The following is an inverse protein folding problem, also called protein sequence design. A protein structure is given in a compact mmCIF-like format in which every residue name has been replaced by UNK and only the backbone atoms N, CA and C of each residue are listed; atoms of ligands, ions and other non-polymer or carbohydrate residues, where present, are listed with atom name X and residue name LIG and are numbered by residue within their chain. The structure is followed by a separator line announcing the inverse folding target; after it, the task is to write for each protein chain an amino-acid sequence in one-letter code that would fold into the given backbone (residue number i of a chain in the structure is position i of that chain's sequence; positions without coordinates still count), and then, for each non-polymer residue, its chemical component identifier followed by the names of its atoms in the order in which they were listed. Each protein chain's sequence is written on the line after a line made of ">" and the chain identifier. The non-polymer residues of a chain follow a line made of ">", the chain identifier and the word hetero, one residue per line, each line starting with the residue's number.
data_IF_823424444241
#
_entry.id   IF_823424444241
#
_cell.length_a   1.000
_cell.length_b   1.000
_cell.length_c   1.000
_cell.angle_alpha   90.00
_cell.angle_beta   90.00
_cell.angle_gamma   90.00
#
_symmetry.space_group_name_H-M   'P 1'
#
loop_
_entity.id
_entity.type
_entity.pdbx_description
1 polymer ?
#
# COMPACT_ATOMS: atom_id res chain seq x y z
N UNK A 1 -5.54 4.60 20.05
CA UNK A 1 -4.85 4.31 18.80
C UNK A 1 -3.96 3.69 19.58
N UNK A 2 -2.94 2.54 18.84
CA UNK A 2 -1.57 2.11 19.49
C UNK A 2 -0.66 1.84 17.83
N UNK A 3 0.72 2.34 17.81
CA UNK A 3 1.70 2.14 17.32
C UNK A 3 2.35 0.93 17.84
N UNK A 4 2.36 0.12 16.94
CA UNK A 4 3.12 -1.17 17.34
C UNK A 4 4.88 -0.80 16.91
N UNK A 5 5.55 -0.87 17.39
CA UNK A 5 7.22 -0.79 17.17
C UNK A 5 7.81 -2.31 16.32
N UNK A 6 7.16 -3.71 16.54
CA UNK A 6 7.88 -5.01 15.91
C UNK A 6 6.97 -5.07 15.27
N UNK A 7 7.57 -5.68 13.46
CA UNK A 7 8.59 -5.45 13.23
C UNK A 7 9.54 -4.67 13.10
N UNK A 8 8.94 -3.29 13.14
CA UNK A 8 8.96 -1.82 12.59
C UNK A 8 7.53 -1.44 12.61
N UNK A 9 7.61 0.32 12.79
CA UNK A 9 6.28 1.41 13.51
C UNK A 9 5.71 1.00 12.49
N UNK A 10 4.04 1.05 12.57
CA UNK A 10 2.75 -0.12 12.14
C UNK A 10 1.66 0.43 12.92
N UNK A 11 0.41 0.57 12.22
CA UNK A 11 -0.72 0.44 12.87
C UNK A 11 -1.62 0.25 12.03
N UNK A 12 -2.49 -0.46 12.55
CA UNK A 12 -3.82 -0.57 12.09
C UNK A 12 -5.41 0.09 12.81
N UNK A 13 -6.23 0.58 12.00
CA UNK A 13 -7.27 1.66 12.54
C UNK A 13 -8.71 1.10 11.74
N UNK A 14 -9.30 0.33 12.67
CA UNK A 14 -10.64 -0.37 11.84
C UNK A 14 -11.65 0.95 12.11
N UNK A 15 -12.58 0.61 10.93
CA UNK A 15 -13.36 1.47 10.55
C UNK A 15 -13.17 2.99 10.31
N UNK A 16 -11.90 3.10 9.40
CA UNK A 16 -11.09 4.39 9.15
C UNK A 16 -12.65 5.41 8.75
N UNK A 17 -12.49 5.04 7.31
CA UNK A 17 -13.77 5.58 6.87
C UNK A 17 -15.21 5.59 7.47
N UNK A 18 -15.79 6.58 8.16
CA UNK A 18 -17.21 6.76 8.69
C UNK A 18 -18.39 6.32 7.91
N UNK A 19 -18.02 6.35 6.79
CA UNK A 19 -19.36 5.53 6.25
C UNK A 19 -19.11 4.09 4.86
N UNK A 20 -19.50 3.24 5.74
CA UNK A 20 -18.94 1.83 4.43
C UNK A 20 -19.86 1.77 3.51
N UNK A 21 -20.50 2.75 3.22
CA UNK A 21 -21.29 2.65 1.62
C UNK A 21 -20.02 3.27 1.11
N UNK A 22 -19.71 4.40 1.23
CA UNK A 22 -18.90 5.20 0.94
C UNK A 22 -17.61 3.97 0.25
N UNK A 23 -17.01 3.25 1.25
CA UNK A 23 -15.88 2.39 1.15
C UNK A 23 -16.68 1.00 -0.23
N UNK A 24 -17.73 0.84 -0.20
CA UNK A 24 -18.14 -0.23 -0.89
C UNK A 24 -18.52 0.25 -2.11
N UNK A 25 -18.78 1.45 -2.43
CA UNK A 25 -18.69 2.67 -3.77
C UNK A 25 -17.88 2.46 -4.52
N UNK A 26 -16.37 2.88 -3.71
CA UNK A 26 -14.78 2.74 -3.93
C UNK A 26 -14.70 1.49 -4.61
N UNK A 27 -14.67 0.46 -3.38
CA UNK A 27 -14.67 -1.22 -4.06
C UNK A 27 -15.00 -1.99 -5.45
N UNK A 28 -16.72 -1.54 -5.75
CA UNK A 28 -17.28 -1.20 -6.95
C UNK A 28 -16.79 -0.36 -8.16
N UNK A 29 -16.15 0.21 -7.45
CA UNK A 29 -16.08 1.32 -9.04
C UNK A 29 -14.64 0.82 -9.19
N UNK A 30 -13.75 -0.56 -8.95
CA UNK A 30 -12.80 -1.24 -9.51
C UNK A 30 -13.52 -1.86 -10.86
N UNK A 31 -14.52 -2.35 -10.80
CA UNK A 31 -15.19 -3.10 -12.14
C UNK A 31 -15.41 -1.55 -13.32
N UNK A 32 -15.47 -0.47 -12.92
CA UNK A 32 -15.39 0.50 -13.76
C UNK A 32 -14.09 0.76 -14.59
N UNK A 33 -13.09 0.54 -14.12
CA UNK A 33 -12.06 0.84 -14.68
C UNK A 33 -11.54 -0.22 -15.65
N UNK A 34 -11.31 0.40 -16.62
CA UNK A 34 -10.67 -0.13 -18.32
C UNK A 34 -9.91 0.12 -18.13
N UNK A 35 -9.32 -1.81 -18.97
CA UNK A 35 -7.57 -1.80 -18.81
C UNK A 35 -6.74 -0.56 -19.06
N UNK A 36 -7.32 0.44 -19.80
CA UNK A 36 -6.33 1.75 -20.33
C UNK A 36 -6.27 2.02 -19.02
N UNK A 37 -6.55 2.09 -17.89
CA UNK A 37 -6.35 2.78 -16.84
C UNK A 37 -4.94 1.95 -15.75
N UNK A 38 -5.25 0.97 -16.04
CA UNK A 38 -4.46 0.43 -15.29
C UNK A 38 -3.04 0.19 -15.70
N UNK A 39 -1.95 -0.44 -14.66
CA UNK A 39 -0.68 -0.48 -14.63
C UNK A 39 -0.03 -1.86 -14.49
N UNK A 40 -0.22 -2.96 -15.10
CA UNK A 40 -0.11 -4.58 -14.34
C UNK A 40 1.41 -4.44 -14.07
N UNK A 41 2.15 -4.57 -12.94
CA UNK A 41 3.42 -4.57 -12.36
C UNK A 41 3.37 -6.09 -11.98
N UNK A 42 4.71 -6.87 -12.54
CA UNK A 42 5.44 -8.45 -12.49
C UNK A 42 4.45 -9.37 -13.61
N UNK A 43 4.72 -10.59 -13.42
CA UNK A 43 4.49 -11.42 -14.67
C UNK A 43 5.84 -12.17 -14.80
N UNK A 44 5.79 -13.40 -14.93
CA UNK A 44 6.77 -14.35 -14.45
C UNK A 44 7.83 -14.21 -12.97
N UNK A 45 9.57 -14.04 -12.86
CA UNK A 45 9.54 -14.29 -11.81
C UNK A 45 10.21 -12.73 -11.25
N UNK A 46 9.06 -11.65 -11.29
CA UNK A 46 9.04 -10.22 -11.32
C UNK A 46 8.50 -10.12 -9.45
N UNK A 47 8.16 -11.17 -8.75
CA UNK A 47 7.83 -11.41 -7.25
C UNK A 47 6.82 -10.47 -7.11
N UNK A 48 5.93 -10.36 -7.90
CA UNK A 48 4.47 -9.82 -7.59
C UNK A 48 3.66 -9.83 -9.19
N UNK A 49 2.56 -10.22 -8.90
CA UNK A 49 1.25 -9.77 -9.79
C UNK A 49 0.24 -8.85 -9.44
N UNK A 50 0.55 -7.69 -9.76
CA UNK A 50 -0.47 -6.61 -9.15
C UNK A 50 -0.81 -5.74 -10.08
N UNK A 51 -2.32 -4.83 -9.90
CA UNK A 51 -2.89 -3.83 -10.90
C UNK A 51 -2.71 -2.60 -10.21
N UNK A 52 -1.82 -1.29 -10.72
CA UNK A 52 -2.17 -0.13 -9.81
C UNK A 52 -2.89 0.83 -11.02
N UNK A 53 -3.70 1.81 -10.52
CA UNK A 53 -4.10 2.66 -11.60
C UNK A 53 -3.16 3.53 -11.96
N UNK A 54 -3.19 3.84 -13.10
CA UNK A 54 -2.27 4.89 -13.90
C UNK A 54 -2.37 6.00 -12.70
N UNK A 55 -1.03 7.02 -13.19
CA UNK A 55 -0.99 8.24 -12.35
C UNK A 55 -1.80 9.30 -13.04
N UNK A 56 -2.84 9.68 -11.95
CA UNK A 56 -3.68 11.20 -12.41
C UNK A 56 -4.64 10.78 -11.55
N UNK A 57 -5.15 11.75 -11.14
CA UNK A 57 -6.62 12.09 -10.54
C UNK A 57 -7.81 11.66 -11.70
N UNK A 58 -7.18 12.15 -12.16
CA UNK A 58 -8.26 11.67 -13.68
C UNK A 58 -8.73 10.26 -13.69
N UNK A 59 -7.51 9.58 -13.63
CA UNK A 59 -7.67 8.09 -13.68
C UNK A 59 -8.26 7.12 -12.66
N UNK A 60 -8.97 8.02 -11.72
CA UNK A 60 -9.21 7.28 -10.87
C UNK A 60 -10.72 7.70 -10.30
N UNK A 61 -11.78 6.53 -10.55
CA UNK A 61 -13.47 6.97 -10.17
C UNK A 61 -13.47 7.43 -9.07
N UNK A 62 -14.55 8.58 -9.15
CA UNK A 62 -15.12 9.68 -8.67
C UNK A 62 -14.89 8.66 -6.59
N UNK A 63 -15.98 7.75 -6.55
CA UNK A 63 -15.99 7.05 -5.22
C UNK A 63 -14.66 6.61 -4.66
N UNK A 64 -13.44 6.16 -5.66
CA UNK A 64 -12.15 5.72 -4.64
C UNK A 64 -11.41 6.93 -4.58
N UNK A 65 -11.69 8.22 -5.38
CA UNK A 65 -11.02 9.26 -5.44
C UNK A 65 -11.55 9.74 -4.44
N UNK A 66 -12.64 9.92 -3.76
CA UNK A 66 -13.10 10.53 -2.29
C UNK A 66 -12.65 10.09 -1.00
N UNK A 67 -12.59 8.59 -0.99
CA UNK A 67 -11.56 7.45 -0.11
C UNK A 67 -10.18 8.15 0.26
N UNK A 68 -9.56 8.28 -1.19
CA UNK A 68 -8.22 8.56 -0.87
C UNK A 68 -7.98 10.04 -0.47
N UNK A 69 -9.23 10.70 -0.79
CA UNK A 69 -8.66 12.14 -0.49
C UNK A 69 -9.31 12.40 0.84
N UNK A 70 -9.97 11.67 1.43
CA UNK A 70 -10.19 11.02 2.66
C UNK A 70 -9.37 11.10 3.59
N UNK A 71 -8.23 9.88 3.52
CA UNK A 71 -7.40 9.18 3.66
C UNK A 71 -6.08 10.44 3.84
N UNK A 72 -5.90 11.26 2.78
CA UNK A 72 -5.06 12.09 2.80
C UNK A 72 -5.35 13.50 3.63
N UNK A 73 -5.96 13.61 3.81
CA UNK A 73 -6.60 15.03 4.46
C UNK A 73 -7.21 14.72 5.95
N UNK A 74 -7.71 13.20 6.97
CA UNK A 74 -7.73 12.74 8.09
C UNK A 74 -6.75 12.04 8.46
N UNK A 75 -5.55 11.62 8.00
CA UNK A 75 -4.63 10.54 8.34
C UNK A 75 -3.06 11.66 8.69
N UNK A 76 -2.68 11.75 9.72
CA UNK A 76 -1.75 12.85 9.72
C UNK A 76 -0.22 11.85 10.90
N UNK A 77 0.74 10.83 9.95
CA UNK A 77 1.88 10.06 10.09
C UNK A 77 2.38 11.05 11.37
N UNK A 78 3.01 12.18 10.56
CA UNK A 78 3.78 13.01 12.11
C UNK A 78 2.86 13.00 13.00
N UNK A 79 2.12 13.18 13.39
CA UNK A 79 1.02 13.06 15.09
C UNK A 79 0.96 11.46 15.10
N UNK A 80 0.89 10.67 14.33
CA UNK A 80 0.65 9.22 15.03
C UNK A 80 1.98 8.57 15.41
N UNK A 81 2.51 8.76 14.54
CA UNK A 81 4.14 8.12 14.60
C UNK A 81 4.97 8.76 15.67
N UNK A 82 4.52 10.14 16.08
CA UNK A 82 5.34 11.56 16.90
C UNK A 82 6.79 11.53 16.20
N UNK A 83 6.68 11.22 14.64
CA UNK A 83 8.43 11.76 13.81
C UNK A 83 8.16 13.15 13.35
N UNK A 84 9.01 13.73 13.59
CA UNK A 84 8.99 15.05 12.79
C UNK A 84 9.69 15.22 11.63
N UNK A 85 9.06 14.61 10.53
CA UNK A 85 9.99 14.31 9.42
C UNK A 85 8.93 15.57 8.25
N UNK A 86 7.94 16.24 8.45
CA UNK A 86 7.04 16.82 7.65
C UNK A 86 5.99 16.05 6.74
N UNK A 87 6.08 15.08 7.04
CA UNK A 87 5.60 13.74 6.41
C UNK A 87 4.29 14.43 5.49
N UNK A 88 3.92 14.49 4.25
CA UNK A 88 2.76 15.16 3.50
C UNK A 88 2.12 13.87 2.28
N UNK A 89 0.89 13.71 1.92
CA UNK A 89 0.66 12.61 1.48
C UNK A 89 0.58 13.26 -0.27
N UNK A 90 0.72 12.16 -0.99
CA UNK A 90 0.95 12.49 -2.39
C UNK A 90 -0.61 12.39 -2.90
N UNK A 91 -0.62 13.54 -3.20
CA UNK A 91 -2.33 13.35 -4.18
C UNK A 91 -2.30 13.28 -5.69
N UNK A 92 -1.24 12.81 -6.28
CA UNK A 92 -0.92 12.38 -7.26
C UNK A 92 -1.22 10.80 -7.41
N UNK A 93 -1.11 10.13 -5.92
CA UNK A 93 -1.39 8.67 -6.07
C UNK A 93 0.01 8.19 -6.49
N UNK A 94 0.97 8.39 -6.85
CA UNK A 94 2.14 8.19 -7.54
C UNK A 94 2.84 6.77 -6.29
N UNK A 95 2.63 5.26 -6.96
CA UNK A 95 3.05 4.19 -5.99
C UNK A 95 2.07 3.76 -5.45
N UNK A 96 0.64 4.45 -5.22
CA UNK A 96 -0.67 4.25 -4.51
C UNK A 96 -1.71 4.04 -5.50
N UNK A 97 -2.88 4.66 -4.90
CA UNK A 97 -4.14 5.06 -5.88
C UNK A 97 -4.74 3.71 -5.13
N UNK A 98 -5.04 3.16 -6.52
CA UNK A 98 -5.82 2.11 -6.76
C UNK A 98 -5.24 0.64 -6.82
N UNK A 99 -4.98 -0.35 -6.25
CA UNK A 99 -4.37 -1.58 -6.51
C UNK A 99 -4.91 -2.60 -5.91
N UNK A 100 -4.68 -3.43 -7.37
CA UNK A 100 -5.63 -4.94 -7.47
C UNK A 100 -4.85 -6.21 -7.30
N UNK A 101 -4.52 -6.90 -6.39
CA UNK A 101 -4.23 -7.93 -6.23
C UNK A 101 -4.75 -9.24 -6.84
N UNK A 102 -5.08 -9.47 -8.06
CA UNK A 102 -5.94 -10.89 -9.00
C UNK A 102 -5.95 -12.08 -8.67
N UNK A 103 -6.86 -12.94 -8.39
CA UNK A 103 -6.46 -14.22 -9.00
C UNK A 103 -8.09 -14.74 -8.93
N UNK A 104 -8.83 -13.70 -9.62
CA UNK A 104 -10.37 -14.18 -10.26
C UNK A 104 -10.16 -15.46 -11.54
N UNK A 105 -9.34 -15.18 -11.88
CA UNK A 105 -9.20 -15.86 -13.73
C UNK A 105 -7.57 -16.41 -13.56
N UNK A 106 -7.17 -17.08 -12.40
CA UNK A 106 -5.62 -17.77 -12.32
C UNK A 106 -4.58 -16.86 -12.75
N UNK A 107 -4.75 -15.37 -12.31
CA UNK A 107 -3.52 -14.67 -13.10
C UNK A 107 -2.17 -14.98 -11.73
N UNK A 108 -2.29 -15.45 -10.80
CA UNK A 108 -1.49 -15.89 -9.74
C UNK A 108 -1.01 -14.72 -8.74
N UNK A 109 -1.90 -13.72 -8.41
CA UNK A 109 -2.24 -12.48 -7.46
C UNK A 109 -1.04 -12.61 -6.51
N UNK A 110 -0.02 -12.08 -6.30
CA UNK A 110 1.32 -12.52 -5.40
C UNK A 110 2.01 -11.22 -5.16
N UNK A 111 2.36 -10.51 -4.21
CA UNK A 111 3.39 -9.59 -3.61
C UNK A 111 4.11 -10.33 -2.60
N UNK A 112 5.51 -11.03 -3.38
CA UNK A 112 6.24 -11.04 -2.52
C UNK A 112 6.77 -9.81 -1.72
N UNK A 113 7.78 -10.38 -0.37
CA UNK A 113 8.50 -9.88 -0.04
C UNK A 113 9.64 -8.78 -0.39
N UNK A 114 9.05 -7.45 0.10
CA UNK A 114 10.09 -6.71 -0.52
C UNK A 114 9.99 -5.35 0.38
N UNK A 115 11.23 -4.34 0.10
CA UNK A 115 10.72 -2.90 0.68
C UNK A 115 10.39 -1.80 -0.42
N UNK A 116 10.12 -1.32 -0.57
CA UNK A 116 9.46 0.10 -1.16
C UNK A 116 10.81 1.01 -1.87
N UNK A 117 10.48 1.42 -3.03
CA UNK A 117 11.89 2.50 -3.51
C UNK A 117 11.28 3.61 -2.67
N UNK A 118 12.84 4.56 -2.24
CA UNK A 118 12.71 5.16 -1.27
C UNK A 118 12.37 6.53 -1.90
N UNK A 119 12.91 6.80 -3.53
CA UNK A 119 12.67 8.10 -3.90
C UNK A 119 11.30 7.92 -4.96
N UNK A 120 10.86 9.14 -5.15
CA UNK A 120 9.30 9.50 -5.89
C UNK A 120 9.60 9.33 -7.59
N UNK A 121 8.91 8.80 -8.45
CA UNK A 121 9.58 8.60 -9.24
C UNK A 121 9.55 9.80 -10.44
N UNK A 122 8.57 11.36 -9.86
CA UNK A 122 8.40 12.17 -10.80
C UNK A 122 9.48 12.99 -9.87
N UNK A 123 9.06 13.42 -8.34
CA UNK A 123 9.41 14.09 -7.87
C UNK A 123 10.96 13.76 -7.23
N UNK A 124 12.32 13.83 -7.59
CA UNK A 124 13.43 13.34 -7.14
C UNK A 124 14.17 13.15 -5.86
N UNK A 125 13.79 14.30 -5.60
CA UNK A 125 13.97 15.08 -4.32
C UNK A 125 13.00 14.66 -3.17
N UNK A 126 12.17 13.91 -3.22
CA UNK A 126 11.06 13.37 -2.59
C UNK A 126 11.34 11.84 -1.49
N UNK A 127 11.31 11.58 -0.26
CA UNK A 127 11.68 10.04 -0.17
C UNK A 127 10.34 9.59 0.74
N UNK A 128 10.14 8.71 0.54
CA UNK A 128 8.93 7.99 1.01
C UNK A 128 8.96 7.60 2.51
N UNK A 129 8.28 8.21 3.07
CA UNK A 129 8.26 7.80 4.51
C UNK A 129 7.48 7.08 5.36
N UNK A 130 6.02 6.92 4.45
CA UNK A 130 4.72 6.21 5.27
C UNK A 130 4.28 5.35 4.12
N UNK A 131 3.77 4.09 4.32
CA UNK A 131 2.52 3.51 2.92
C UNK A 131 1.32 3.20 3.80
N UNK A 132 0.63 3.98 3.57
CA UNK A 132 -1.12 3.94 3.98
C UNK A 132 -1.51 2.92 3.26
N UNK A 133 -2.41 2.37 3.63
CA UNK A 133 -3.45 0.82 2.32
C UNK A 133 -4.68 0.79 3.12
N UNK A 134 -5.72 1.23 2.66
CA UNK A 134 -7.00 0.66 3.35
C UNK A 134 -7.74 -0.23 2.49
N UNK A 135 -8.05 -1.38 3.41
CA UNK A 135 -8.54 -2.31 3.06
C UNK A 135 -10.14 -2.49 2.57
N UNK A 136 -10.47 -2.71 1.42
CA UNK A 136 -11.24 -2.60 0.60
C UNK A 136 -12.72 -3.85 0.36
N UNK A 137 -11.86 -4.76 0.28
CA UNK A 137 -12.91 -6.30 -0.45
C UNK A 137 -13.90 -6.48 0.73
N UNK A 138 -14.94 -6.61 0.44
CA UNK A 138 -15.74 -7.32 1.57
C UNK A 138 -15.59 -8.88 1.67
N UNK A 139 -15.47 -9.46 0.98
CA UNK A 139 -14.84 -11.15 0.71
C UNK A 139 -13.21 -11.16 0.99
N UNK A 140 -12.66 -11.60 2.07
CA UNK A 140 -11.35 -11.58 2.05
C UNK A 140 -10.93 -13.30 3.24
N UNK A 141 -9.93 -13.47 3.02
CA UNK A 141 -9.31 -14.65 3.78
C UNK A 141 -7.92 -14.13 4.42
N UNK A 142 -7.25 -14.91 4.85
CA UNK A 142 -5.74 -14.68 5.50
C UNK A 142 -4.62 -14.75 4.30
N UNK A 143 -5.58 -14.98 2.95
CA UNK A 143 -4.14 -14.55 2.02
C UNK A 143 -4.63 -13.52 1.36
N UNK A 144 -4.87 -12.43 2.45
CA UNK A 144 -5.46 -11.08 1.87
C UNK A 144 -4.35 -10.42 3.09
N UNK A 145 -3.61 -11.17 4.00
CA UNK A 145 -3.14 -10.22 5.48
C UNK A 145 -1.72 -9.99 4.78
N UNK A 146 -1.45 -8.84 5.68
CA UNK A 146 -0.28 -8.15 5.46
C UNK A 146 0.66 -8.39 5.76
N UNK A 147 1.74 -9.02 5.58
CA UNK A 147 2.94 -9.62 5.65
C UNK A 147 3.78 -8.69 6.32
N UNK A 148 4.31 -8.68 7.70
CA UNK A 148 5.47 -7.30 8.04
C UNK A 148 6.90 -8.28 8.58
N UNK A 149 8.03 -7.86 7.82
CA UNK A 149 9.29 -8.32 8.49
C UNK A 149 10.56 -7.19 8.50
N UNK A 150 11.39 -7.64 9.80
CA UNK A 150 12.78 -6.72 9.59
C UNK A 150 13.66 -7.56 9.86
N UNK A 151 13.74 -8.62 9.06
CA UNK A 151 14.81 -9.52 9.29
C UNK A 151 14.99 -10.32 9.88
N UNK A 152 14.40 -10.46 11.10
CA UNK A 152 14.53 -11.30 12.53
C UNK A 152 13.08 -11.45 13.21
N UNK A 153 12.11 -10.16 12.84
CA UNK A 153 10.80 -10.59 13.36
C UNK A 153 9.86 -10.19 12.27
N UNK A 154 8.84 -11.01 12.27
CA UNK A 154 7.83 -11.29 11.78
C UNK A 154 6.72 -10.76 12.17
N UNK A 155 5.60 -10.44 11.61
CA UNK A 155 4.23 -9.69 11.98
C UNK A 155 2.92 -10.06 10.71
N UNK A 156 1.70 -11.01 10.81
CA UNK A 156 0.65 -10.73 10.01
C UNK A 156 -0.17 -9.42 10.38
N UNK A 157 -0.32 -9.06 9.62
CA UNK A 157 -1.73 -8.29 9.93
C UNK A 157 -2.99 -8.36 9.09
N UNK A 158 -3.86 -8.87 9.84
CA UNK A 158 -4.99 -9.93 9.59
C UNK A 158 -5.55 -8.52 8.21
N UNK A 159 -5.68 -8.52 6.97
CA UNK A 159 -7.08 -8.12 6.71
C UNK A 159 -8.64 -7.94 7.34
N UNK A 160 -8.85 -6.59 6.94
CA UNK A 160 -10.43 -6.14 7.36
C UNK A 160 -11.42 -5.08 6.83
N UNK A 161 -12.56 -5.10 5.99
CA UNK A 161 -12.61 -4.43 5.61
C UNK A 161 -12.47 -3.65 6.20
N UNK A 162 -12.87 -2.24 5.36
CA UNK A 162 -12.21 -0.52 5.91
C UNK A 162 -11.26 -0.51 7.33
N UNK A 163 -10.09 -1.44 6.85
CA UNK A 163 -8.99 -1.29 7.62
C UNK A 163 -8.17 -0.45 7.50
N UNK A 164 -7.72 0.64 7.61
CA UNK A 164 -6.40 0.90 7.09
C UNK A 164 -5.15 0.87 8.38
N UNK A 165 -4.23 0.13 7.28
CA UNK A 165 -3.07 -0.37 8.17
C UNK A 165 -1.92 0.55 7.11
N UNK A 166 -0.90 1.07 8.06
CA UNK A 166 0.30 2.79 7.65
C UNK A 166 1.36 1.91 8.75
N UNK A 167 2.29 1.81 7.40
CA UNK A 167 3.26 1.59 8.24
C UNK A 167 4.84 2.31 7.67
N UNK A 168 5.81 2.24 8.71
CA UNK A 168 6.89 3.57 8.39
C UNK A 168 7.72 2.83 7.63
N UNK A 169 8.28 3.42 6.48
CA UNK A 169 9.15 2.70 4.97
C UNK A 169 10.39 2.96 5.71
N UNK A 170 11.58 1.99 5.45
CA UNK A 170 12.93 2.02 5.44
C UNK A 170 13.16 0.64 4.82
N UNK A 171 14.59 0.56 5.23
CA UNK A 171 15.58 -0.20 4.49
C UNK A 171 15.50 -1.87 5.32
N UNK A 172 14.98 -1.95 6.05
CA UNK A 172 14.27 -3.00 6.92
C UNK A 172 12.96 -2.86 7.08
N UNK A 173 11.58 -2.38 5.78
CA UNK A 173 10.69 -2.42 6.64
C UNK A 173 9.96 -3.31 5.62
N UNK A 174 10.28 -4.79 5.38
CA UNK A 174 10.17 -5.71 4.35
C UNK A 174 8.45 -6.14 4.63
N UNK A 175 7.41 -6.04 3.45
CA UNK A 175 6.43 -6.19 3.84
C UNK A 175 5.66 -7.15 1.96
N UNK A 176 4.66 -7.67 2.21
CA UNK A 176 4.15 -8.45 0.97
C UNK A 176 2.88 -8.73 1.11
N UNK A 177 2.69 -10.07 0.44
CA UNK A 177 1.40 -10.64 0.58
C UNK A 177 1.42 -12.36 0.41
N UNK A 178 0.89 -13.11 1.15
CA UNK A 178 0.17 -14.21 0.68
C UNK A 178 0.05 -14.39 -0.80
N UNK A 179 0.24 -15.63 -1.24
CA UNK A 179 -0.50 -16.10 -2.76
C UNK A 179 -2.06 -16.09 -2.07
N UNK A 180 -2.49 -15.16 -3.13
CA UNK A 180 -3.85 -14.62 -3.22
C UNK A 180 -4.63 -16.39 -3.77
N UNK A 181 -5.83 -16.67 -2.63
CA UNK A 181 -6.73 -17.76 -2.66
C UNK A 181 -7.43 -17.49 -4.47
N UNK A 182 -7.45 -18.71 -5.03
CA UNK A 182 -8.03 -18.59 -6.50
C UNK A 182 -9.50 -18.61 -6.36
N UNK A 183 -10.18 -17.57 -7.23
CA UNK A 183 -11.68 -17.36 -7.13
C UNK A 183 -11.27 -15.38 -6.33
N UNK A 184 -10.63 -15.32 -6.47
CA UNK A 184 -10.38 -14.01 -4.85
C UNK A 184 -9.73 -12.65 -5.67
N UNK A 185 -10.28 -11.46 -5.80
CA UNK A 185 -9.83 -10.39 -5.87
C UNK A 185 -9.76 -9.67 -4.55
N UNK A 186 -8.28 -9.37 -4.36
CA UNK A 186 -7.81 -8.29 -3.24
C UNK A 186 -7.68 -6.89 -3.70
N UNK A 187 -8.19 -6.29 -3.19
CA UNK A 187 -8.91 -4.77 -3.69
C UNK A 187 -7.90 -3.91 -2.56
N UNK A 188 -7.35 -2.71 -2.68
CA UNK A 188 -7.17 -1.55 -1.43
C UNK A 188 -6.91 -0.35 -2.31
N UNK A 189 -6.70 0.73 -1.26
CA UNK A 189 -6.30 1.70 -1.60
C UNK A 189 -5.31 2.65 -0.94
N UNK A 190 -4.33 3.21 -1.76
CA UNK A 190 -3.31 3.78 -1.00
C UNK A 190 -2.66 5.10 -0.95
N UNK A 191 -2.56 5.36 -0.07
CA UNK A 191 -1.45 6.88 -0.04
C UNK A 191 -0.22 7.03 0.61
N UNK A 192 0.64 7.23 -0.36
CA UNK A 192 1.83 7.49 0.06
C UNK A 192 2.08 8.78 0.90
N UNK A 193 2.97 8.86 1.87
CA UNK A 193 3.63 10.30 2.39
C UNK A 193 4.92 10.27 2.02
N UNK A 194 4.87 11.48 1.89
CA UNK A 194 6.70 11.67 1.48
C UNK A 194 7.30 12.75 2.51
N UNK A 195 8.77 13.01 2.58
CA UNK A 195 9.02 14.19 2.73
C UNK A 195 10.13 14.84 1.94
N UNK A 196 10.69 16.10 2.06
CA UNK A 196 11.88 16.55 1.36
C UNK A 196 12.84 15.54 1.62
N UNK A 197 14.05 15.49 0.73
CA UNK A 197 15.09 14.93 0.92
C UNK A 197 16.16 15.77 1.88
N UNK A 198 17.14 15.67 2.69
CA UNK A 198 17.93 16.16 3.11
C UNK A 198 19.18 15.67 2.35
N UNK A 199 20.18 15.93 2.15
CA UNK A 199 21.51 15.97 1.59
C UNK A 199 21.98 14.68 2.24
N UNK A 200 22.03 14.03 3.58
CA UNK A 200 22.16 13.21 3.85
C UNK A 200 21.39 11.59 3.34
N UNK A 201 19.89 11.99 3.16
CA UNK A 201 18.95 10.84 2.34
C UNK A 201 19.68 10.91 0.77
N UNK A 202 20.21 11.79 0.35
CA UNK A 202 20.51 11.34 -1.47
C UNK A 202 21.90 10.22 -1.49
N UNK A 203 22.37 10.45 -0.18
CA UNK A 203 23.72 9.28 -0.39
C UNK A 203 22.99 7.33 -0.08
N UNK A 204 21.90 7.58 0.37
CA UNK A 204 21.62 6.08 1.26
C UNK A 204 20.11 5.39 0.68
N UNK A 205 19.29 6.51 -0.45
CA UNK A 205 18.00 5.98 -0.90
C UNK A 205 17.92 5.20 -1.97
N UNK A 206 16.84 4.54 -2.05
CA UNK A 206 16.68 3.10 -2.83
C UNK A 206 15.67 4.14 -4.03
N UNK A 207 16.07 3.82 -5.18
CA UNK A 207 15.70 4.33 -6.38
C UNK A 207 14.68 3.14 -7.00
N UNK A 208 15.03 1.96 -6.43
CA UNK A 208 13.95 0.73 -6.81
C UNK A 208 13.48 0.17 -5.64
N UNK A 209 12.38 -0.58 -5.63
CA UNK A 209 12.18 -1.42 -4.64
C UNK A 209 13.07 -2.71 -4.83
N UNK A 210 13.23 -3.39 -3.75
CA UNK A 210 13.96 -4.48 -3.64
C UNK A 210 13.05 -5.89 -3.02
N UNK A 211 12.96 -6.81 -3.75
CA UNK A 211 12.91 -8.32 -3.59
C UNK A 211 13.70 -8.93 -3.00
N UNK A 212 13.57 -9.73 -1.91
CA UNK A 212 14.04 -10.64 -1.12
C UNK A 212 12.85 -12.37 -0.83
N UNK A 213 13.17 -13.08 -2.28
CA UNK A 213 12.24 -14.26 -1.80
C UNK A 213 12.91 -15.35 -0.59
N UNK A 214 14.06 -14.82 0.06
CA UNK A 214 14.53 -15.75 0.96
C UNK A 214 13.54 -15.53 2.17
N UNK A 215 12.77 -14.47 2.44
CA UNK A 215 11.94 -13.81 3.63
C UNK A 215 10.79 -14.45 3.31
N UNK A 216 10.77 -16.17 3.42
CA UNK A 216 9.12 -17.03 3.95
C UNK A 216 8.46 -16.58 5.12
N UNK A 217 6.98 -16.53 5.21
CA UNK A 217 6.03 -16.46 6.17
C UNK A 217 6.51 -18.15 6.64
N UNK A 218 6.69 -18.30 7.36
CA UNK A 218 6.97 -20.00 8.43
C UNK A 218 5.82 -19.99 9.05
#
# INVERSE_FOLDING_TARGET
>A
MKVLNKPFPHISIDNFIPSEAIVRAAAESFELMNNDNWVKYGGGDAGQVQYCSKLGRQNVPPAALLVLDYISTHFDPNKVFGITNNAFPDTSHFGGGMMLTPNSDGEGGHLGMHVDADVHGKNTNWKREYSAVLCISEEYDSSFDLLLHDGNIHTRVPYKFNRLNVFKCSENSWHGLPEITKGMNRKTLGVMYWSIMTEDDKETVRVKAKFNNDLEFK
#
